data_IF_953602017507
#
_entry.id   IF_953602017507
#
_cell.length_a   1.000
_cell.length_b   1.000
_cell.length_c   1.000
_cell.angle_alpha   90.00
_cell.angle_beta   90.00
_cell.angle_gamma   90.00
#
_symmetry.space_group_name_H-M   'P 1'
#
loop_
_entity.id
_entity.type
_entity.pdbx_description
1 polymer ?
#
# COMPACT_ATOMS: atom_id res chain seq x y z
N UNK A 1 9.04 9.96 -2.08
CA UNK A 1 10.10 9.98 -2.90
C UNK A 1 9.86 8.69 -3.29
N UNK A 2 9.79 8.75 -4.79
CA UNK A 2 9.46 7.53 -5.73
C UNK A 2 10.23 6.12 -5.29
N UNK A 3 9.29 5.08 -5.02
CA UNK A 3 9.89 4.26 -4.59
C UNK A 3 9.37 4.15 -2.87
N UNK A 4 9.16 5.00 -2.30
CA UNK A 4 9.00 4.70 -0.44
C UNK A 4 7.80 4.14 -0.57
N UNK A 5 8.40 3.64 0.90
CA UNK A 5 7.18 2.27 1.00
C UNK A 5 6.57 2.77 2.21
N UNK A 6 5.14 2.33 2.60
CA UNK A 6 4.27 2.14 3.53
C UNK A 6 3.31 1.18 3.75
N UNK A 7 3.20 1.55 5.14
CA UNK A 7 2.14 -0.20 5.53
C UNK A 7 1.12 0.61 6.15
N UNK A 8 -0.06 -0.17 5.99
CA UNK A 8 -1.18 0.23 6.60
C UNK A 8 -0.51 0.23 8.17
N UNK A 9 -1.57 0.95 9.21
CA UNK A 9 -1.48 0.71 10.28
C UNK A 9 -1.86 -0.20 10.87
N UNK A 10 -1.17 -1.11 12.32
CA UNK A 10 -1.86 -2.53 12.60
C UNK A 10 -2.68 -2.48 13.46
N UNK A 11 -3.50 -1.14 14.28
CA UNK A 11 -4.65 -0.99 14.49
C UNK A 11 -5.46 -0.65 14.01
N UNK A 12 -5.06 -0.21 12.56
CA UNK A 12 -6.27 0.30 11.26
C UNK A 12 -7.42 -0.80 11.66
N UNK A 13 -8.74 -0.78 11.66
CA UNK A 13 -9.84 -1.80 11.96
C UNK A 13 -10.12 -2.07 10.72
N UNK A 14 -10.28 -3.21 10.46
CA UNK A 14 -10.53 -3.95 8.70
C UNK A 14 -12.03 -5.04 9.44
N UNK A 15 -12.60 -5.03 10.08
CA UNK A 15 -13.38 -6.13 10.33
C UNK A 15 -14.66 -5.50 9.84
N UNK A 16 -14.70 -4.32 9.17
CA UNK A 16 -16.27 -3.59 8.70
C UNK A 16 -16.13 -4.22 7.33
N UNK A 17 -14.83 -4.40 6.27
CA UNK A 17 -14.79 -4.47 5.16
C UNK A 17 -15.14 -5.85 4.69
N UNK A 18 -15.47 -6.09 3.07
CA UNK A 18 -15.75 -7.36 2.82
C UNK A 18 -14.31 -8.25 2.82
N UNK A 19 -14.76 -9.30 3.22
CA UNK A 19 -13.80 -10.27 3.27
C UNK A 19 -12.48 -10.23 2.69
N UNK A 20 -12.74 -10.10 0.93
CA UNK A 20 -11.70 -10.12 0.35
C UNK A 20 -10.79 -9.00 0.36
N UNK A 21 -11.50 -7.57 0.57
CA UNK A 21 -10.64 -6.64 0.77
C UNK A 21 -10.06 -6.72 2.06
N UNK A 22 -10.33 -7.62 3.24
CA UNK A 22 -9.67 -8.06 4.73
C UNK A 22 -8.61 -8.25 4.31
N UNK A 23 -8.72 -9.10 3.22
CA UNK A 23 -7.45 -10.18 2.83
C UNK A 23 -6.26 -8.96 2.27
N UNK A 24 -6.63 -8.01 1.72
CA UNK A 24 -5.89 -7.15 0.77
C UNK A 24 -5.32 -5.83 2.18
N UNK A 25 -6.35 -5.33 2.93
CA UNK A 25 -6.04 -4.42 4.37
C UNK A 25 -4.94 -5.47 4.69
N UNK A 26 -5.15 -6.38 5.52
CA UNK A 26 -4.28 -7.18 6.10
C UNK A 26 -2.73 -7.71 5.42
N UNK A 27 -2.97 -8.06 4.32
CA UNK A 27 -1.30 -7.82 3.31
C UNK A 27 -1.00 -6.31 3.20
N UNK A 28 -1.47 -5.07 3.14
CA UNK A 28 -1.24 -3.82 3.72
C UNK A 28 -0.37 -3.64 4.73
N UNK A 29 -1.45 -4.39 5.86
CA UNK A 29 -0.32 -4.29 7.10
C UNK A 29 0.97 -5.18 7.09
N UNK A 30 1.21 -6.60 6.36
CA UNK A 30 1.60 -7.25 6.62
C UNK A 30 3.02 -6.87 5.98
N UNK A 31 2.95 -6.07 4.35
CA UNK A 31 3.94 -6.69 3.48
C UNK A 31 3.94 -4.91 2.95
N UNK A 32 3.00 -4.40 3.26
CA UNK A 32 3.05 -2.80 2.69
C UNK A 32 2.66 -2.57 1.38
N UNK A 33 2.94 -1.22 1.17
CA UNK A 33 2.77 -0.93 -0.39
C UNK A 33 3.78 0.16 -0.62
N UNK A 34 3.86 0.66 -2.03
CA UNK A 34 5.07 1.36 -2.79
C UNK A 34 4.64 2.28 -3.75
N UNK A 35 4.91 3.47 -3.09
CA UNK A 35 4.73 4.89 -4.11
C UNK A 35 5.19 4.59 -5.82
N UNK A 36 4.31 4.09 -7.05
CA UNK A 36 4.36 3.47 -8.05
C UNK A 36 4.34 4.45 -9.03
N UNK A 37 3.98 5.84 -8.96
CA UNK A 37 3.67 6.48 -9.72
C UNK A 37 3.60 8.16 -9.08
N UNK A 38 2.68 9.13 -9.93
CA UNK A 38 2.11 10.13 -9.51
C UNK A 38 0.46 10.78 -9.65
N UNK A 39 0.41 10.16 -9.67
CA UNK A 39 -1.28 10.28 -9.82
C UNK A 39 -2.71 10.73 -9.23
N UNK A 40 -3.10 10.40 -8.36
CA UNK A 40 -4.05 11.05 -7.81
C UNK A 40 -3.64 10.67 -6.10
N UNK A 41 -3.69 11.35 -5.26
CA UNK A 41 -3.69 11.16 -3.49
C UNK A 41 -4.06 9.51 -3.23
N UNK A 42 -3.31 8.91 -2.55
CA UNK A 42 -2.80 7.69 -2.06
C UNK A 42 -4.13 6.74 -3.26
N UNK A 43 -4.28 6.90 -4.18
CA UNK A 43 -5.00 5.85 -4.91
C UNK A 43 -4.07 4.95 -5.41
N UNK A 44 -5.00 3.43 -4.62
CA UNK A 44 -4.24 2.24 -4.68
C UNK A 44 -4.54 1.53 -6.09
N UNK A 45 -3.34 1.33 -6.98
CA UNK A 45 -3.38 0.45 -7.96
C UNK A 45 -2.70 -1.20 -7.49
N UNK A 46 -2.73 -1.53 -8.48
CA UNK A 46 -2.19 -3.31 -9.07
C UNK A 46 -2.30 -3.74 -9.85
N UNK A 47 -1.93 -5.14 -10.16
CA UNK A 47 -1.83 -5.93 -11.24
C UNK A 47 -3.51 -5.64 -11.66
N UNK A 48 -3.19 -5.84 -12.96
CA UNK A 48 -4.76 -5.92 -13.59
C UNK A 48 -4.92 -7.78 -13.55
N UNK A 49 -6.39 -8.03 -13.18
CA UNK A 49 -6.47 -9.30 -13.14
C UNK A 49 -8.52 -9.70 -13.89
N UNK A 50 -8.83 -10.24 -14.13
CA UNK A 50 -10.10 -10.61 -14.14
C UNK A 50 -10.69 -11.69 -13.28
N UNK A 51 -9.92 -11.64 -12.32
CA UNK A 51 -10.64 -12.59 -11.15
C UNK A 51 -10.76 -11.32 -9.91
N UNK A 52 -10.00 -10.06 -9.94
CA UNK A 52 -10.95 -8.78 -9.55
C UNK A 52 -12.00 -8.65 -9.90
N UNK A 53 -12.87 -8.33 -8.37
CA UNK A 53 -14.08 -7.24 -8.59
C UNK A 53 -13.64 -6.00 -8.04
N UNK A 54 -13.83 -5.20 -9.18
CA UNK A 54 -13.44 -4.02 -9.29
C UNK A 54 -14.12 -3.01 -8.83
N UNK A 55 -15.44 -3.33 -8.37
CA UNK A 55 -16.36 -2.74 -7.74
C UNK A 55 -16.05 -2.28 -6.24
N UNK A 56 -15.98 -4.01 -5.97
CA UNK A 56 -15.62 -4.11 -4.31
C UNK A 56 -14.09 -3.68 -4.40
N UNK A 57 -13.19 -3.10 -5.43
CA UNK A 57 -11.96 -2.29 -5.15
C UNK A 57 -11.77 -0.85 -5.12
N UNK A 58 -13.00 -0.89 -5.61
CA UNK A 58 -13.17 0.79 -4.97
C UNK A 58 -13.37 1.54 -3.62
N UNK A 59 -13.64 0.06 -2.88
CA UNK A 59 -13.83 0.18 -1.02
C UNK A 59 -12.08 1.01 -0.66
N UNK A 60 -11.55 0.92 -1.38
CA UNK A 60 -10.16 1.72 -0.74
C UNK A 60 -9.69 2.58 -0.52
N UNK A 61 -10.72 3.36 -1.88
CA UNK A 61 -10.62 5.04 -2.24
C UNK A 61 -11.01 5.64 -0.67
N UNK A 62 -11.37 5.13 0.41
CA UNK A 62 -11.43 5.45 1.73
C UNK A 62 -10.35 5.68 2.62
N UNK A 63 -8.62 5.12 2.37
CA UNK A 63 -7.71 5.24 2.70
C UNK A 63 -7.20 6.41 2.91
N UNK A 64 -6.63 6.78 3.64
CA UNK A 64 -5.38 7.88 3.35
C UNK A 64 -4.36 8.00 3.94
N UNK A 65 -3.36 8.96 3.94
CA UNK A 65 -2.33 8.89 4.56
C UNK A 65 -2.31 8.79 5.81
N UNK A 66 -3.59 9.39 6.56
CA UNK A 66 -3.32 9.00 8.20
C UNK A 66 -3.67 7.13 8.44
N UNK A 67 -3.79 6.80 7.58
CA UNK A 67 -3.90 5.39 7.79
C UNK A 67 -1.87 4.40 7.86
N UNK A 68 -1.33 4.70 6.90
CA UNK A 68 -0.36 4.51 6.86
C UNK A 68 0.43 5.33 7.75
N UNK A 69 1.76 4.21 7.44
CA UNK A 69 3.28 4.77 8.72
C UNK A 69 3.97 4.55 7.11
N UNK A 70 5.25 5.34 7.47
CA UNK A 70 6.24 5.40 6.45
C UNK A 70 7.16 4.10 7.19
N UNK A 71 7.64 3.21 6.08
CA UNK A 71 8.77 1.98 6.24
C UNK A 71 9.82 3.09 6.18
N UNK A 72 10.81 2.60 7.49
CA UNK A 72 12.29 2.80 6.71
C UNK A 72 13.34 2.09 6.34
N UNK A 73 13.49 2.52 4.85
CA UNK A 73 14.06 1.83 4.58
C UNK A 73 15.60 1.68 4.25
N UNK A 74 16.53 3.10 4.94
CA UNK A 74 17.63 3.35 4.94
C UNK A 74 18.86 1.61 5.08
N UNK A 75 17.88 0.80 5.70
CA UNK A 75 18.60 -0.63 5.83
C UNK A 75 18.91 -0.73 4.37
N UNK A 76 18.07 -0.72 3.38
CA UNK A 76 18.14 -1.32 2.38
C UNK A 76 19.08 -0.63 1.13
N UNK A 77 19.14 0.59 1.28
CA UNK A 77 19.88 1.66 0.65
C UNK A 77 21.44 1.12 0.60
N UNK A 78 21.82 0.83 -0.82
CA UNK A 78 22.79 1.10 -1.16
C UNK A 78 24.12 2.42 -1.12
N UNK A 79 23.29 3.39 -1.84
CA UNK A 79 24.57 4.48 -1.90
C UNK A 79 22.59 5.72 -1.76
N UNK A 80 23.02 7.10 -0.84
CA UNK A 80 22.32 7.76 -1.32
C UNK A 80 21.15 8.41 -2.10
N UNK A 81 22.30 8.43 -3.30
CA UNK A 81 21.97 8.54 -3.98
C UNK A 81 21.85 7.83 -5.71
N UNK A 82 21.32 6.34 -5.33
CA UNK A 82 21.11 5.47 -6.42
C UNK A 82 19.22 4.66 -5.82
N UNK A 83 19.23 4.06 -6.55
CA UNK A 83 17.71 3.06 -5.80
C UNK A 83 18.14 1.69 -6.47
N UNK A 84 19.30 1.48 -5.83
CA UNK A 84 20.36 -0.14 -6.15
C UNK A 84 20.06 -0.49 -4.16
N UNK A 85 19.46 -1.15 -3.91
CA UNK A 85 19.33 -2.12 -3.45
C UNK A 85 20.29 -3.38 -2.62
N UNK A 86 20.78 -3.34 -1.03
CA UNK A 86 21.72 -4.62 -0.72
C UNK A 86 21.03 -5.94 -0.61
#
# INVERSE_FOLDING_TARGET
>A
PMGARFRLQADYDISGFPLELQIILQAMKTYGIVLADNGSDWYVSGAPDARWDNDMLHLLDVLTGNDFEAVDTSVLMADVNSGEVR
#
